data_IF_986383810640
#
_entry.id   IF_986383810640
#
_cell.length_a   1.000
_cell.length_b   1.000
_cell.length_c   1.000
_cell.angle_alpha   90.00
_cell.angle_beta   90.00
_cell.angle_gamma   90.00
#
_symmetry.space_group_name_H-M   'P 1'
#
loop_
_entity.id
_entity.type
_entity.pdbx_description
1 polymer ?
#
# COMPACT_ATOMS: atom_id res chain seq x y z
N UNK A 1 -3.27 4.89 -0.57
CA UNK A 1 -2.89 3.37 -0.88
C UNK A 1 -2.28 3.24 -2.29
N UNK A 2 -3.36 3.37 -3.77
CA UNK A 2 -2.59 3.34 -4.92
C UNK A 2 -1.48 4.11 -4.92
N UNK A 3 -0.91 5.41 -4.69
CA UNK A 3 0.20 5.71 -5.10
C UNK A 3 1.18 5.24 -4.25
N UNK A 4 1.02 4.63 -3.03
CA UNK A 4 1.76 4.01 -2.23
C UNK A 4 2.64 2.16 -2.95
N UNK A 5 1.40 1.90 -3.37
CA UNK A 5 1.82 0.52 -3.93
C UNK A 5 2.13 1.00 -5.90
N UNK A 6 1.66 2.15 -6.32
CA UNK A 6 2.59 2.26 -7.77
C UNK A 6 3.55 2.50 -7.49
N UNK A 7 4.21 3.46 -6.47
CA UNK A 7 5.47 3.60 -6.23
C UNK A 7 6.21 1.82 -5.87
N UNK A 8 5.79 1.58 -4.94
CA UNK A 8 6.20 0.09 -4.71
C UNK A 8 6.45 -1.38 -5.77
N UNK A 9 5.45 -1.31 -7.08
CA UNK A 9 5.84 -2.18 -7.86
C UNK A 9 6.75 -1.65 -8.83
N UNK A 10 6.76 -0.14 -8.83
CA UNK A 10 7.73 0.42 -9.78
C UNK A 10 8.74 0.19 -9.65
N UNK A 11 9.29 0.31 -8.08
CA UNK A 11 10.26 -0.10 -7.49
C UNK A 11 11.37 -1.56 -7.94
N UNK A 12 9.86 -2.65 -7.81
CA UNK A 12 9.91 -3.77 -8.37
C UNK A 12 10.38 -4.17 -9.52
N UNK A 13 9.81 -3.45 -10.40
CA UNK A 13 10.01 -3.66 -11.73
C UNK A 13 11.01 -2.34 -12.53
N UNK A 14 11.59 -1.82 -11.95
CA UNK A 14 12.30 -0.46 -12.26
C UNK A 14 11.66 0.06 -13.55
N UNK A 15 10.73 0.76 -13.44
CA UNK A 15 9.74 1.64 -14.04
C UNK A 15 8.82 2.16 -13.26
N UNK A 16 8.89 3.37 -13.84
CA UNK A 16 8.16 4.50 -12.94
C UNK A 16 6.87 4.56 -13.66
N UNK A 17 5.92 3.63 -13.17
CA UNK A 17 4.16 3.24 -13.57
C UNK A 17 3.78 4.84 -13.11
N UNK A 18 4.17 5.88 -12.31
CA UNK A 18 3.72 7.05 -11.91
C UNK A 18 3.41 7.77 -13.59
N UNK A 19 4.52 7.63 -14.34
CA UNK A 19 4.97 8.15 -15.49
C UNK A 19 4.28 7.43 -16.62
N UNK A 20 4.05 6.53 -16.92
CA UNK A 20 4.45 5.73 -18.01
C UNK A 20 3.26 4.29 -17.52
N UNK A 21 1.96 3.82 -17.36
CA UNK A 21 1.01 4.64 -18.04
C UNK A 21 0.50 5.76 -17.89
N UNK A 22 0.82 6.51 -16.39
CA UNK A 22 0.19 7.37 -15.96
C UNK A 22 -0.78 6.96 -14.67
N UNK A 23 -0.41 7.75 -13.72
CA UNK A 23 -1.68 7.64 -12.65
C UNK A 23 -3.08 7.88 -12.83
N UNK A 24 -3.50 8.61 -13.97
CA UNK A 24 -4.69 8.83 -13.88
C UNK A 24 -5.50 7.81 -14.69
N UNK A 25 -4.44 7.26 -15.58
CA UNK A 25 -5.26 6.07 -16.27
C UNK A 25 -5.39 4.42 -15.35
N UNK A 26 -4.58 4.67 -14.42
CA UNK A 26 -4.74 3.34 -13.49
C UNK A 26 -5.45 3.86 -12.89
N UNK A 27 -6.27 4.70 -12.13
CA UNK A 27 -7.23 5.08 -11.20
C UNK A 27 -8.85 5.26 -11.83
N UNK A 28 -8.54 5.47 -13.06
CA UNK A 28 -9.60 5.31 -14.06
C UNK A 28 -9.63 3.89 -14.70
N UNK A 29 -9.04 2.94 -14.75
CA UNK A 29 -9.19 1.48 -14.12
C UNK A 29 -9.75 0.88 -13.11
N UNK A 30 -9.11 1.27 -11.64
CA UNK A 30 -9.74 1.30 -10.55
C UNK A 30 -11.74 1.84 -10.50
N UNK A 31 -11.80 2.71 -10.83
CA UNK A 31 -12.60 3.34 -11.30
C UNK A 31 -13.69 2.45 -11.75
N UNK A 32 -13.64 2.08 -12.99
CA UNK A 32 -14.24 1.26 -13.96
C UNK A 32 -13.94 -0.25 -13.79
N UNK A 33 -13.60 -0.56 -12.62
CA UNK A 33 -13.59 -2.09 -11.92
C UNK A 33 -14.44 -1.87 -10.78
N UNK A 34 -14.34 -0.81 -10.32
CA UNK A 34 -15.61 -0.78 -8.77
C UNK A 34 -16.80 -0.11 -9.42
N UNK A 35 -17.08 0.41 -10.74
CA UNK A 35 -18.45 0.12 -11.29
C UNK A 35 -18.86 -0.91 -11.98
N UNK A 36 -17.77 -1.99 -12.27
CA UNK A 36 -18.11 -3.06 -12.85
C UNK A 36 -18.94 -4.24 -11.56
N UNK A 37 -17.92 -3.91 -10.72
CA UNK A 37 -18.48 -5.12 -9.54
C UNK A 37 -19.54 -4.67 -8.73
N UNK A 38 -19.64 -3.30 -8.94
CA UNK A 38 -21.18 -2.90 -7.97
C UNK A 38 -22.28 -3.24 -8.83
N UNK A 39 -22.31 -2.65 -10.19
CA UNK A 39 -23.49 -3.95 -10.96
C UNK A 39 -23.41 -5.35 -10.25
N UNK A 40 -22.52 -6.12 -10.06
CA UNK A 40 -22.74 -7.28 -9.63
C UNK A 40 -23.20 -7.47 -7.86
N UNK A 41 -22.77 -6.23 -7.91
CA UNK A 41 -23.58 -6.27 -5.67
C UNK A 41 -22.42 -6.48 -5.33
N UNK A 42 -21.07 -6.26 -6.05
CA UNK A 42 -19.77 -6.31 -4.87
C UNK A 42 -19.44 -5.17 -4.27
N UNK A 43 -18.23 -5.21 -3.31
CA UNK A 43 -17.72 -3.65 -3.05
C UNK A 43 -16.88 -2.91 -3.75
N UNK A 44 -16.67 -1.58 -3.86
CA UNK A 44 -15.47 -1.10 -4.63
C UNK A 44 -14.40 -1.58 -4.44
N UNK A 45 -13.74 -1.40 -5.20
CA UNK A 45 -11.97 -1.84 -6.01
C UNK A 45 -11.16 -1.07 -5.24
N UNK A 46 -10.14 -1.49 -4.70
CA UNK A 46 -8.92 -1.10 -4.43
C UNK A 46 -7.78 -1.72 -4.82
N UNK A 47 -6.44 -0.96 -4.77
CA UNK A 47 -5.66 -1.98 -4.81
C UNK A 47 -4.96 -2.37 -3.59
N UNK A 48 -4.43 -3.78 -4.52
CA UNK A 48 -4.28 -4.73 -2.48
C UNK A 48 -2.58 -5.27 -2.47
N UNK A 49 -1.75 -4.46 -1.43
CA UNK A 49 -0.51 -4.34 -1.27
C UNK A 49 -0.44 -5.80 -1.23
N UNK A 50 -0.88 -6.89 -0.99
CA UNK A 50 -0.45 -7.93 -0.93
C UNK A 50 -0.37 -8.52 -1.95
N UNK A 51 -1.11 -8.11 -3.66
CA UNK A 51 -0.79 -8.54 -4.78
C UNK A 51 1.05 -8.16 -4.99
N UNK A 52 1.24 -6.80 -4.49
CA UNK A 52 2.29 -6.19 -4.91
C UNK A 52 3.29 -7.29 -4.13
N UNK A 53 3.11 -7.50 -2.68
CA UNK A 53 4.24 -8.70 -2.10
C UNK A 53 4.23 -10.01 -3.00
N UNK A 54 2.80 -10.76 -3.90
CA UNK A 54 2.74 -11.66 -4.50
C UNK A 54 4.05 -11.55 -5.55
N UNK A 55 4.02 -10.31 -6.54
CA UNK A 55 4.82 -9.85 -7.40
C UNK A 55 6.12 -9.61 -7.07
N UNK A 56 6.49 -9.13 -5.89
CA UNK A 56 7.56 -8.95 -5.12
C UNK A 56 8.75 -10.47 -5.65
N UNK A 57 7.80 -11.70 -4.72
CA UNK A 57 7.93 -12.87 -4.27
C UNK A 57 8.81 -13.31 -5.69
N UNK A 58 7.43 -13.72 -6.31
CA UNK A 58 7.42 -14.27 -7.82
C UNK A 58 7.83 -13.30 -8.90
N UNK A 59 8.47 -12.29 -8.58
CA UNK A 59 9.21 -11.67 -9.48
C UNK A 59 8.74 -11.51 -11.26
N UNK A 60 7.11 -11.95 -11.09
CA UNK A 60 6.82 -11.82 -12.43
C UNK A 60 5.55 -10.70 -12.11
N UNK A 61 5.72 -9.66 -13.00
CA UNK A 61 4.86 -8.52 -13.13
C UNK A 61 4.48 -8.63 -14.89
N UNK A 62 4.18 -9.55 -15.15
CA UNK A 62 3.51 -9.98 -16.36
C UNK A 62 1.79 -9.90 -16.19
N UNK A 63 1.35 -8.41 -16.72
CA UNK A 63 -0.06 -8.04 -17.18
C UNK A 63 -1.12 -9.30 -17.47
N UNK A 64 -0.14 -10.23 -18.48
CA UNK A 64 -1.08 -11.18 -19.06
C UNK A 64 -1.28 -12.42 -18.20
N UNK A 65 -0.01 -12.53 -16.75
CA UNK A 65 -0.37 -13.45 -15.96
C UNK A 65 -1.03 -12.81 -14.78
N UNK A 66 -1.36 -11.53 -14.52
CA UNK A 66 -2.44 -11.18 -13.69
C UNK A 66 -3.54 -11.55 -14.23
N UNK A 67 -4.19 -10.95 -15.36
CA UNK A 67 -5.26 -11.22 -16.20
C UNK A 67 -5.82 -12.14 -16.11
N UNK A 68 -5.29 -13.05 -16.67
CA UNK A 68 -5.24 -14.64 -16.51
C UNK A 68 -5.73 -15.43 -14.98
N UNK A 69 -4.90 -15.05 -14.39
CA UNK A 69 -5.36 -15.07 -12.53
C UNK A 69 -6.79 -14.31 -12.60
N UNK A 70 -7.11 -13.39 -12.79
CA UNK A 70 -8.43 -12.76 -12.78
C UNK A 70 -9.46 -13.25 -13.13
N UNK A 71 -9.20 -13.89 -14.32
CA UNK A 71 -10.05 -15.00 -15.59
C UNK A 71 -9.94 -16.33 -14.91
N UNK A 72 -9.19 -16.68 -14.24
CA UNK A 72 -9.19 -18.14 -13.38
C UNK A 72 -10.53 -17.66 -12.28
N UNK A 73 -10.33 -17.05 -11.04
CA UNK A 73 -10.70 -16.47 -10.19
C UNK A 73 -12.27 -16.69 -10.18
N UNK A 74 -12.79 -15.82 -11.42
CA UNK A 74 -14.22 -15.82 -11.77
C UNK A 74 -14.48 -17.20 -11.85
N UNK A 75 -13.77 -17.74 -12.85
CA UNK A 75 -13.86 -19.35 -13.23
C UNK A 75 -14.26 -19.92 -12.07
N UNK A 76 -13.55 -20.03 -11.62
CA UNK A 76 -13.61 -21.18 -9.87
C UNK A 76 -14.60 -20.41 -9.13
N UNK A 77 -15.06 -19.13 -8.93
CA UNK A 77 -15.60 -18.68 -8.17
C UNK A 77 -17.44 -19.41 -8.24
N UNK A 78 -17.59 -20.07 -9.53
CA UNK A 78 -19.02 -21.18 -9.87
C UNK A 78 -18.98 -22.07 -9.27
N UNK A 79 -17.18 -22.40 -8.88
CA UNK A 79 -17.49 -23.98 -8.63
C UNK A 79 -18.07 -23.84 -7.12
N UNK A 80 -18.95 -24.15 -6.92
CA UNK A 80 -19.16 -24.06 -5.09
C UNK A 80 -18.63 -25.43 -4.14
N UNK A 81 -18.17 -26.40 -4.47
CA UNK A 81 -17.35 -26.84 -3.77
C UNK A 81 -16.02 -26.65 -3.40
N UNK A 82 -15.03 -26.09 -4.11
CA UNK A 82 -14.12 -25.19 -4.29
C UNK A 82 -14.12 -24.44 -3.07
N UNK A 83 -15.36 -23.24 -3.06
CA UNK A 83 -15.88 -22.18 -2.09
C UNK A 83 -15.78 -22.72 -1.25
N UNK A 84 -16.62 -23.77 -1.07
CA UNK A 84 -17.01 -24.34 0.03
C UNK A 84 -15.60 -25.00 0.98
N UNK A 85 -14.60 -25.53 0.34
CA UNK A 85 -13.44 -25.86 0.76
C UNK A 85 -12.30 -25.08 1.09
N UNK A 86 -12.29 -23.29 0.36
CA UNK A 86 -11.69 -22.54 0.88
C UNK A 86 -12.22 -21.95 2.21
N UNK A 87 -13.53 -21.96 2.22
CA UNK A 87 -14.45 -21.21 3.50
C UNK A 87 -14.11 -22.49 4.56
N UNK A 88 -13.61 -23.56 4.50
CA UNK A 88 -13.62 -24.71 5.43
C UNK A 88 -12.01 -24.72 6.35
N UNK A 89 -11.52 -23.63 5.43
CA UNK A 89 -9.52 -23.48 6.20
C UNK A 89 -9.88 -22.78 7.58
N UNK A 90 -9.29 -23.41 8.58
CA UNK A 90 -9.13 -22.99 9.94
C UNK A 90 -8.62 -21.33 9.89
N UNK A 91 -9.16 -20.48 10.57
CA UNK A 91 -9.00 -19.34 10.81
C UNK A 91 -7.17 -19.08 11.32
N UNK A 92 -7.10 -19.97 12.45
CA UNK A 92 -5.19 -20.04 12.47
C UNK A 92 -4.60 -20.55 11.72
N UNK A 93 -4.78 -20.93 10.58
CA UNK A 93 -4.12 -21.42 8.81
C UNK A 93 -4.33 -20.05 8.52
N UNK A 94 -5.19 -19.44 8.57
CA UNK A 94 -5.49 -18.08 7.30
C UNK A 94 -4.37 -17.15 8.30
N UNK A 95 -4.57 -16.81 9.61
CA UNK A 95 -3.37 -15.61 10.65
C UNK A 95 -2.45 -16.04 10.14
N UNK A 96 -1.50 -17.11 10.06
CA UNK A 96 -0.11 -17.72 9.87
C UNK A 96 0.11 -17.45 8.66
N UNK A 97 -0.70 -17.66 7.29
CA UNK A 97 -0.36 -16.68 5.91
C UNK A 97 -0.18 -15.74 5.86
N UNK A 98 -1.55 -14.56 6.76
CA UNK A 98 -1.36 -13.35 6.85
C UNK A 98 -0.13 -12.38 7.50
N UNK A 99 0.40 -13.45 8.57
CA UNK A 99 1.26 -12.95 8.81
C UNK A 99 2.54 -12.48 8.20
N UNK A 100 2.56 -13.50 7.52
CA UNK A 100 3.70 -13.89 6.15
C UNK A 100 3.83 -12.70 5.34
N UNK A 101 2.60 -12.40 4.59
CA UNK A 101 2.02 -11.38 3.78
C UNK A 101 2.60 -9.76 4.26
N UNK A 102 1.96 -9.68 5.90
CA UNK A 102 2.25 -8.45 6.20
C UNK A 102 3.70 -8.08 6.49
N UNK A 103 4.33 -9.37 6.53
CA UNK A 103 5.80 -9.38 7.16
C UNK A 103 6.40 -8.83 5.55
N UNK A 104 6.16 -9.31 4.97
CA UNK A 104 6.69 -8.80 2.96
C UNK A 104 6.20 -7.38 2.30
N UNK A 105 5.05 -6.84 3.44
CA UNK A 105 4.43 -5.53 3.31
C UNK A 105 5.56 -4.74 3.71
N UNK A 106 5.50 -4.93 5.18
CA UNK A 106 6.32 -4.15 5.90
C UNK A 106 7.88 -3.96 5.82
N UNK A 107 8.56 -5.49 4.87
CA UNK A 107 10.02 -5.25 4.16
C UNK A 107 9.95 -4.28 3.14
N UNK A 108 8.42 -4.16 2.43
CA UNK A 108 8.59 -3.24 1.55
C UNK A 108 8.85 -2.08 1.81
N UNK A 109 7.98 -1.49 2.87
CA UNK A 109 7.70 -0.30 3.47
C UNK A 109 9.19 -0.15 3.72
N UNK A 110 10.08 -0.68 4.63
CA UNK A 110 11.21 -0.55 5.21
C UNK A 110 12.12 -0.05 3.50
N UNK A 111 12.21 -1.14 2.98
CA UNK A 111 12.99 -0.78 1.95
C UNK A 111 12.74 0.53 0.74
N UNK A 112 11.44 1.16 0.95
CA UNK A 112 11.50 2.57 0.65
C UNK A 112 11.47 3.49 1.63
N UNK A 113 11.85 2.96 2.63
CA UNK A 113 12.68 4.60 3.85
C UNK A 113 13.88 4.38 3.60
N UNK A 114 14.56 3.26 3.14
CA UNK A 114 16.08 3.03 2.69
C UNK A 114 16.44 4.03 1.40
N UNK A 115 15.73 4.19 1.16
CA UNK A 115 16.15 5.48 0.22
C UNK A 115 16.17 6.59 0.00
N UNK A 116 15.19 7.04 1.15
CA UNK A 116 15.43 8.54 1.72
C UNK A 116 16.55 9.45 2.74
N UNK A 117 17.54 9.63 2.33
CA UNK A 117 18.57 10.59 3.40
C UNK A 117 18.31 10.38 4.84
N UNK A 118 18.67 9.56 5.28
CA UNK A 118 17.84 9.27 6.87
C UNK A 118 19.08 10.11 7.58
N UNK A 119 20.43 10.84 7.28
CA UNK A 119 21.75 11.55 7.79
C UNK A 119 20.85 12.59 8.08
N UNK A 120 19.99 13.19 7.23
CA UNK A 120 19.38 14.92 7.08
C UNK A 120 18.40 14.95 8.47
N UNK A 121 18.26 15.46 9.24
CA UNK A 121 17.53 15.88 10.33
C UNK A 121 16.23 16.10 10.32
N UNK A 122 15.50 16.25 9.49
CA UNK A 122 14.05 16.85 8.98
C UNK A 122 13.83 15.50 8.41
N UNK A 123 14.54 14.59 7.45
CA UNK A 123 13.79 13.04 6.95
C UNK A 123 13.57 12.38 8.08
N UNK A 124 14.82 12.50 8.95
CA UNK A 124 15.02 11.40 10.04
C UNK A 124 13.42 11.95 10.94
N UNK A 125 13.31 12.70 11.32
CA UNK A 125 12.14 13.32 12.26
C UNK A 125 10.48 13.41 11.36
N UNK A 126 10.57 13.43 10.25
CA UNK A 126 8.99 13.33 9.52
C UNK A 126 8.77 11.61 9.72
N UNK A 127 9.91 10.67 9.19
CA UNK A 127 10.29 8.85 9.01
C UNK A 127 9.61 9.11 10.58
N UNK A 128 10.51 9.49 11.70
CA UNK A 128 9.87 8.99 12.61
C UNK A 128 8.65 9.59 13.35
N UNK A 129 8.01 10.40 13.49
CA UNK A 129 6.76 10.99 13.30
C UNK A 129 5.73 10.14 13.22
N UNK A 130 5.90 9.26 11.44
CA UNK A 130 5.18 8.43 10.53
C UNK A 130 5.11 7.29 11.05
N UNK A 131 6.06 6.84 11.59
CA UNK A 131 6.22 5.88 12.49
C UNK A 131 5.93 5.04 13.47
N UNK A 132 6.02 6.29 14.19
CA UNK A 132 5.34 6.12 15.92
C UNK A 132 3.76 6.56 15.73
N UNK A 133 3.45 7.12 14.73
CA UNK A 133 2.09 7.53 14.73
C UNK A 133 1.04 6.19 13.89
N UNK A 134 1.62 5.61 13.21
CA UNK A 134 1.22 4.94 12.58
C UNK A 134 1.48 3.32 13.42
N UNK A 135 1.87 2.87 13.79
CA UNK A 135 2.61 1.92 14.34
C UNK A 135 2.11 1.96 15.81
N UNK A 136 1.58 3.22 16.34
CA UNK A 136 1.49 3.64 17.67
C UNK A 136 -0.20 3.54 18.21
N UNK A 137 -0.73 3.43 16.53
CA UNK A 137 -2.12 3.22 16.06
C UNK A 137 -2.88 4.40 16.86
N UNK A 138 -2.10 5.51 16.61
CA UNK A 138 -2.49 6.90 16.96
C UNK A 138 -3.77 7.12 16.09
N UNK A 139 -5.08 6.83 16.72
CA UNK A 139 -6.34 7.50 16.10
C UNK A 139 -7.07 8.54 16.65
N UNK A 140 -7.36 9.48 16.17
CA UNK A 140 -8.36 10.76 16.62
C UNK A 140 -9.57 10.72 15.94
N UNK A 141 -10.70 10.63 16.96
CA UNK A 141 -12.23 10.26 17.31
C UNK A 141 -12.58 11.65 17.49
N UNK A 142 -13.65 12.05 16.64
CA UNK A 142 -14.33 13.43 16.53
C UNK A 142 -15.75 13.13 16.32
N UNK A 143 -16.40 12.84 17.64
CA UNK A 143 -18.13 12.49 17.90
C UNK A 143 -18.10 11.08 16.71
N UNK A 144 -18.65 11.20 15.66
CA UNK A 144 -19.19 9.57 15.32
C UNK A 144 -18.22 10.02 13.91
N UNK A 145 -17.06 10.63 13.78
CA UNK A 145 -15.88 10.71 12.75
C UNK A 145 -14.85 9.60 13.37
N UNK A 146 -13.74 8.82 13.00
CA UNK A 146 -12.85 8.10 13.50
C UNK A 146 -11.91 7.94 12.32
N UNK A 147 -11.15 9.09 12.58
CA UNK A 147 -9.83 9.02 11.87
C UNK A 147 -8.33 7.73 12.31
N UNK A 148 -8.67 6.69 11.12
CA UNK A 148 -7.64 5.87 11.24
C UNK A 148 -6.25 6.56 11.94
N UNK A 149 -5.52 5.27 12.44
CA UNK A 149 -4.21 5.78 12.92
C UNK A 149 -3.22 5.77 11.23
N UNK A 150 -3.65 5.21 10.13
CA UNK A 150 -2.62 5.54 8.81
C UNK A 150 -3.01 6.64 8.35
N UNK A 151 -4.15 7.48 8.33
CA UNK A 151 -4.80 8.73 7.64
C UNK A 151 -4.04 9.72 8.69
N UNK A 152 -3.84 9.69 10.40
CA UNK A 152 -2.90 10.50 11.05
C UNK A 152 -1.65 10.98 10.85
N UNK A 153 -0.82 9.03 10.51
CA UNK A 153 0.05 9.13 10.17
C UNK A 153 0.65 9.98 8.65
N UNK A 154 0.09 9.61 7.68
CA UNK A 154 -0.52 10.65 6.41
C UNK A 154 0.09 12.24 7.00
N UNK A 155 -1.17 12.52 7.30
CA UNK A 155 -1.53 13.79 7.37
C UNK A 155 -0.63 14.60 8.64
N UNK A 156 0.03 14.39 9.43
CA UNK A 156 1.15 14.05 10.65
C UNK A 156 2.68 14.51 9.70
N UNK A 157 2.79 13.41 8.76
CA UNK A 157 3.94 13.53 8.10
C UNK A 157 4.26 14.77 6.85
N UNK A 158 2.87 14.77 6.75
CA UNK A 158 2.81 15.91 5.61
C UNK A 158 3.35 17.67 6.23
N UNK A 159 2.34 17.50 7.46
CA UNK A 159 2.30 18.90 8.26
C UNK A 159 3.75 19.31 8.60
N UNK A 160 4.72 17.56 9.58
CA UNK A 160 5.66 18.14 10.03
C UNK A 160 7.43 18.08 8.54
N UNK A 161 6.75 17.17 7.87
CA UNK A 161 7.92 17.49 6.31
C UNK A 161 7.25 19.43 6.11
N UNK A 162 5.82 19.71 6.08
CA UNK A 162 5.67 21.19 5.08
C UNK A 162 6.47 22.51 6.51
N UNK A 163 6.22 22.32 7.55
CA UNK A 163 6.73 23.07 8.54
C UNK A 163 8.83 22.64 9.04
N UNK A 164 9.09 21.82 8.65
CA UNK A 164 10.64 21.45 8.56
C UNK A 164 11.39 22.39 7.84
N UNK A 165 10.34 22.08 6.18
CA UNK A 165 11.05 22.46 5.04
C UNK A 165 10.99 24.39 4.76
N UNK A 166 10.14 24.69 5.34
CA UNK A 166 9.81 25.84 5.78
C UNK A 166 11.33 27.15 6.71
N UNK A 167 12.02 25.97 7.81
CA UNK A 167 13.01 26.64 8.21
C UNK A 167 14.36 26.61 7.35
N UNK A 168 14.53 27.45 6.41
CA UNK A 168 16.13 27.79 6.01
C UNK A 168 17.48 27.51 7.12
N UNK A 169 17.09 27.45 8.32
CA UNK A 169 18.17 27.31 8.99
C UNK A 169 18.96 25.84 9.31
N UNK A 170 18.26 25.18 8.77
CA UNK A 170 18.75 23.63 8.94
C UNK A 170 19.42 23.15 8.10
N UNK A 171 20.01 23.77 7.20
CA UNK A 171 21.29 23.49 5.79
C UNK A 171 22.09 23.96 6.18
N UNK A 172 22.65 25.13 7.03
CA UNK A 172 24.04 25.19 7.78
C UNK A 172 24.51 24.88 8.78
N UNK A 173 23.70 23.71 9.57
CA UNK A 173 24.23 23.00 10.64
C UNK A 173 25.13 21.70 10.65
N UNK A 174 24.95 21.22 9.64
CA UNK A 174 25.50 19.94 8.97
C UNK A 174 26.70 20.13 8.11
N UNK A 175 27.31 21.32 8.01
CA UNK A 175 28.93 21.85 7.11
C UNK A 175 29.67 21.96 8.14
N UNK A 176 29.52 21.61 9.75
CA UNK A 176 30.69 21.73 10.38
C UNK A 176 31.35 20.53 11.00
#
# INVERSE_FOLDING_TARGET
EHIADHKNISSIIGRDLLKNPGFDKTLLGDGVGSIVGALFGGCPNTTYGESVACVAITRNASVATIAMAAAECILISFITPFVAFISSIPSCVMGGVCMALYGFIAVSGLKMVQKVDLDKNCNLFVVSVILIAGIGGLSLTFGKVTITSIACALILGIVVNALLKKDPGNEESLQK
#
